data_IF_676006705985
#
_entry.id   IF_676006705985
#
_cell.length_a   1.000
_cell.length_b   1.000
_cell.length_c   1.000
_cell.angle_alpha   90.00
_cell.angle_beta   90.00
_cell.angle_gamma   90.00
#
_symmetry.space_group_name_H-M   'P 1'
#
loop_
_entity.id
_entity.type
_entity.pdbx_description
1 polymer ?
#
# COMPACT_ATOMS: atom_id res chain seq x y z
N UNK A 1 -3.78 -6.24 10.74
CA UNK A 1 -2.27 -5.65 10.97
C UNK A 1 -1.64 -5.97 12.01
N UNK A 2 -2.16 -6.73 13.21
CA UNK A 2 -1.29 -6.92 14.39
C UNK A 2 -0.23 -7.65 14.14
N UNK A 3 -0.54 -9.11 12.89
CA UNK A 3 -0.08 -10.13 13.25
C UNK A 3 1.78 -9.69 12.26
N UNK A 4 1.62 -8.23 11.59
CA UNK A 4 2.83 -7.97 11.08
C UNK A 4 3.97 -7.15 11.99
N UNK A 5 3.33 -6.98 13.07
CA UNK A 5 4.09 -6.20 13.92
C UNK A 5 5.05 -7.44 15.20
N UNK A 6 3.94 -8.43 15.38
CA UNK A 6 4.43 -9.47 15.76
C UNK A 6 5.56 -10.58 14.93
N UNK A 7 5.86 -10.27 14.44
CA UNK A 7 6.67 -10.92 12.98
C UNK A 7 8.56 -10.47 13.20
N UNK A 8 7.94 -8.98 13.40
CA UNK A 8 9.73 -7.65 13.41
C UNK A 8 9.55 -6.94 11.96
N UNK A 9 8.71 -7.16 11.45
CA UNK A 9 8.33 -5.96 10.29
C UNK A 9 8.42 -5.23 10.84
N UNK A 10 9.33 -4.08 10.01
CA UNK A 10 9.09 -2.67 10.45
C UNK A 10 8.13 -1.84 9.40
N UNK A 11 7.93 -2.56 8.45
CA UNK A 11 6.99 -1.85 7.41
C UNK A 11 5.99 -2.91 6.73
N UNK A 12 4.99 -2.21 6.47
CA UNK A 12 3.77 -2.98 5.39
C UNK A 12 3.75 -2.30 4.14
N UNK A 13 3.90 -2.71 3.19
CA UNK A 13 3.95 -2.00 1.76
C UNK A 13 2.35 -2.71 1.28
N UNK A 14 1.57 -2.35 -0.11
CA UNK A 14 0.61 -2.28 -0.57
C UNK A 14 0.84 -1.65 -2.18
N UNK A 15 -0.08 -2.54 -3.18
CA UNK A 15 -0.29 -1.58 -3.87
C UNK A 15 -1.58 -1.26 -4.32
N UNK A 16 -2.38 -0.53 -4.84
CA UNK A 16 -3.71 -0.08 -5.25
C UNK A 16 -3.53 0.49 -5.92
N UNK A 17 -5.00 0.18 -7.18
CA UNK A 17 -5.16 0.62 -8.29
C UNK A 17 -5.73 2.50 -8.48
N UNK A 18 -4.92 3.04 -8.89
CA UNK A 18 -4.49 4.81 -8.97
C UNK A 18 -6.54 4.94 -9.88
N UNK A 19 -7.67 3.72 -10.12
CA UNK A 19 -8.36 4.36 -10.16
C UNK A 19 -9.82 3.51 -9.64
N UNK A 20 -9.17 3.48 -8.13
CA UNK A 20 -9.75 2.73 -7.16
C UNK A 20 -9.93 4.16 -5.43
N UNK A 21 -10.47 5.12 -6.30
CA UNK A 21 -9.97 6.02 -4.82
C UNK A 21 -10.93 5.52 -3.79
N UNK A 22 -11.65 4.46 -3.41
CA UNK A 22 -11.61 4.29 -2.53
C UNK A 22 -11.11 3.34 -1.61
N UNK A 23 -10.51 2.41 -2.40
CA UNK A 23 -9.23 1.57 -1.51
C UNK A 23 -8.18 2.66 -1.25
N UNK A 24 -7.61 4.09 -2.17
CA UNK A 24 -6.88 4.47 -1.46
C UNK A 24 -7.24 5.06 -0.43
N UNK A 25 -8.35 5.97 -0.28
CA UNK A 25 -8.91 6.18 1.33
C UNK A 25 -8.64 5.81 2.17
N UNK A 26 -9.28 4.24 2.12
CA UNK A 26 -8.69 3.19 3.00
C UNK A 26 -7.85 3.53 3.31
N UNK A 27 -6.64 3.08 2.76
CA UNK A 27 -5.34 3.15 2.48
C UNK A 27 -4.63 4.44 3.68
N UNK A 28 -5.17 5.41 3.40
CA UNK A 28 -4.83 6.59 3.60
C UNK A 28 -4.70 6.75 5.04
N UNK A 29 -6.07 6.52 5.30
CA UNK A 29 -7.16 6.13 6.89
C UNK A 29 -6.50 5.14 8.04
N UNK A 30 -5.88 4.10 7.32
CA UNK A 30 -4.79 3.72 8.29
C UNK A 30 -3.21 3.72 8.00
N UNK A 31 -3.14 4.95 8.14
CA UNK A 31 -1.54 5.44 7.67
C UNK A 31 -0.47 5.09 6.81
N UNK A 32 -1.43 4.93 5.43
CA UNK A 32 -0.07 4.40 4.40
C UNK A 32 0.14 5.67 3.90
N UNK A 33 1.18 5.97 3.73
CA UNK A 33 1.58 7.03 3.16
C UNK A 33 1.97 6.77 1.56
N UNK A 34 1.61 7.45 0.36
CA UNK A 34 1.41 7.25 -1.12
C UNK A 34 3.23 7.62 -1.19
N UNK A 35 4.02 6.95 -2.08
CA UNK A 35 5.41 7.00 -1.75
C UNK A 35 5.74 7.10 -3.57
N UNK A 36 4.80 6.54 -4.41
CA UNK A 36 5.05 6.39 -6.13
C UNK A 36 4.00 5.82 -6.70
N UNK A 37 3.75 6.22 -8.16
CA UNK A 37 2.97 6.03 -9.19
C UNK A 37 3.62 5.21 -9.92
N UNK A 38 3.08 3.74 -10.26
CA UNK A 38 3.83 2.95 -11.10
C UNK A 38 3.00 3.04 -12.43
N UNK A 39 3.29 3.58 -13.69
CA UNK A 39 2.01 3.50 -14.60
C UNK A 39 2.04 2.19 -15.50
N UNK A 40 0.91 2.12 -16.11
CA UNK A 40 0.56 0.83 -17.10
C UNK A 40 0.89 -0.79 -16.27
N UNK A 41 1.10 -0.69 -15.13
CA UNK A 41 1.88 -1.36 -14.20
C UNK A 41 1.21 -2.93 -14.35
N UNK A 42 -0.16 -2.77 -14.43
CA UNK A 42 -1.11 -3.86 -14.84
C UNK A 42 -1.73 -4.09 -15.47
N UNK A 43 -1.96 -5.04 -16.12
CA UNK A 43 -2.96 -5.20 -17.52
C UNK A 43 -4.43 -6.16 -17.32
N UNK A 44 -5.59 -5.75 -17.13
CA UNK A 44 -6.44 -6.61 -16.65
C UNK A 44 -7.46 -6.08 -18.02
N UNK A 45 -8.24 -6.83 -18.31
CA UNK A 45 -8.90 -7.33 -18.88
C UNK A 45 -8.56 -6.11 -20.75
N UNK A 46 -7.38 -6.08 -20.84
CA UNK A 46 -7.03 -5.52 -21.88
C UNK A 46 -6.51 -4.02 -21.63
N UNK A 47 -7.17 -3.53 -20.42
CA UNK A 47 -6.88 -1.88 -20.36
C UNK A 47 -5.58 -2.17 -19.41
N UNK A 48 -4.62 -1.11 -19.30
CA UNK A 48 -3.28 -0.74 -18.71
C UNK A 48 -3.96 0.19 -17.13
N UNK A 49 -3.82 -0.12 -16.05
CA UNK A 49 -3.98 0.27 -14.80
C UNK A 49 -2.24 1.25 -14.27
N UNK A 50 -2.92 1.89 -13.83
CA UNK A 50 -1.50 3.06 -12.66
C UNK A 50 -1.55 2.22 -11.55
N UNK A 51 -0.52 1.85 -10.71
CA UNK A 51 -0.44 1.45 -9.42
C UNK A 51 0.08 2.33 -8.36
N UNK A 52 -0.21 3.18 -7.62
CA UNK A 52 -0.52 3.36 -6.32
C UNK A 52 0.65 2.48 -5.63
N UNK A 53 2.12 2.95 -5.39
CA UNK A 53 2.41 2.60 -4.35
C UNK A 53 2.99 2.79 -2.84
N UNK A 54 2.25 2.22 -1.88
CA UNK A 54 1.63 2.72 -0.48
C UNK A 54 2.37 2.21 0.56
N UNK A 55 2.65 2.70 1.72
CA UNK A 55 3.72 2.00 2.99
C UNK A 55 2.97 2.90 4.03
N UNK A 56 3.43 2.06 4.87
CA UNK A 56 3.19 2.12 6.78
C UNK A 56 4.69 1.63 7.36
N UNK A 57 5.07 2.72 8.21
CA UNK A 57 5.93 1.98 8.83
C UNK A 57 5.15 1.47 10.14
N UNK A 58 6.01 0.26 10.81
CA UNK A 58 5.53 0.05 12.29
C UNK A 58 6.05 0.46 13.04
N UNK A 59 5.75 0.64 14.12
CA UNK A 59 6.68 1.38 15.52
C UNK A 59 7.38 0.12 15.83
N UNK A 60 8.37 0.69 16.47
CA UNK A 60 9.92 -0.11 16.53
C UNK A 60 8.92 -0.84 17.84
N UNK A 61 9.16 -1.85 17.91
CA UNK A 61 8.99 -2.80 19.50
C UNK A 61 10.03 -3.10 19.93
N UNK A 62 10.70 -2.31 20.77
CA UNK A 62 12.02 -2.88 21.15
C UNK A 62 11.63 -4.21 22.68
N UNK A 63 12.01 -4.90 22.20
CA UNK A 63 11.77 -6.53 23.06
C UNK A 63 12.95 -5.92 24.28
#
# INVERSE_FOLDING_TARGET
MELASVRGCRRIELTARADHPRAIRLCQTHIFILEGRLRDAERIDGQSHDLFLMAKLLPNLAC
#
